data_IF_035928547952
#
_entry.id   IF_035928547952
#
_cell.length_a   1.000
_cell.length_b   1.000
_cell.length_c   1.000
_cell.angle_alpha   90.00
_cell.angle_beta   90.00
_cell.angle_gamma   90.00
#
_symmetry.space_group_name_H-M   'P 1'
#
loop_
_entity.id
_entity.type
_entity.pdbx_description
1 polymer ?
#
# COMPACT_ATOMS: atom_id res chain seq x y z
N UNK A 1 -69.45 -4.15 31.52
CA UNK A 1 -68.45 -4.26 32.81
C UNK A 1 -67.33 -5.55 31.98
N UNK A 2 -66.67 -5.29 31.36
CA UNK A 2 -65.42 -6.01 31.19
C UNK A 2 -64.25 -5.47 32.26
N UNK A 3 -63.54 -6.29 32.32
CA UNK A 3 -62.40 -6.24 33.27
C UNK A 3 -60.91 -5.98 32.46
N UNK A 4 -60.06 -5.07 32.75
CA UNK A 4 -58.77 -5.41 32.98
C UNK A 4 -57.53 -6.20 32.13
N UNK A 5 -56.59 -6.02 31.52
CA UNK A 5 -55.09 -5.78 31.56
C UNK A 5 -54.86 -7.48 32.06
N UNK A 6 -53.49 -7.42 31.35
CA UNK A 6 -51.93 -7.76 31.45
C UNK A 6 -51.29 -7.87 30.30
N UNK A 7 -50.37 -6.98 29.99
CA UNK A 7 -49.54 -6.70 28.97
C UNK A 7 -48.16 -7.85 29.26
N UNK A 8 -47.42 -8.39 28.19
CA UNK A 8 -46.42 -9.31 28.23
C UNK A 8 -45.55 -8.87 27.38
N UNK A 9 -44.77 -7.73 27.28
CA UNK A 9 -43.56 -7.63 26.54
C UNK A 9 -42.13 -7.84 26.95
N UNK A 10 -41.95 -9.01 25.72
CA UNK A 10 -40.84 -9.33 26.07
C UNK A 10 -39.58 -8.82 25.34
N UNK A 11 -38.69 -7.93 26.21
CA UNK A 11 -37.76 -7.62 25.86
C UNK A 11 -36.52 -8.62 25.47
N UNK A 12 -36.16 -9.13 24.16
CA UNK A 12 -34.98 -9.61 23.96
C UNK A 12 -33.72 -8.29 24.38
N UNK A 13 -33.06 -8.14 24.84
CA UNK A 13 -31.53 -7.28 24.99
C UNK A 13 -30.78 -8.56 23.90
N UNK A 14 -30.73 -8.14 22.62
CA UNK A 14 -29.62 -8.59 22.34
C UNK A 14 -28.22 -7.56 22.51
N UNK A 15 -27.29 -8.35 22.96
CA UNK A 15 -26.14 -8.13 23.99
C UNK A 15 -25.77 -7.99 22.28
N UNK A 16 -24.99 -6.64 21.88
CA UNK A 16 -24.09 -6.84 20.74
C UNK A 16 -22.59 -7.15 21.79
N UNK A 17 -21.97 -8.21 20.99
CA UNK A 17 -20.68 -8.40 21.04
C UNK A 17 -19.91 -7.52 20.25
N UNK A 18 -19.55 -6.46 21.05
CA UNK A 18 -18.27 -5.74 20.21
C UNK A 18 -17.53 -6.62 20.31
N UNK A 19 -16.89 -7.44 19.58
CA UNK A 19 -15.68 -7.66 18.65
C UNK A 19 -14.83 -6.84 18.60
N UNK A 20 -13.55 -6.03 19.26
CA UNK A 20 -12.60 -5.43 18.68
C UNK A 20 -12.29 -6.43 18.15
N UNK A 21 -12.30 -6.29 17.07
CA UNK A 21 -11.48 -7.19 15.90
C UNK A 21 -10.20 -6.21 16.07
N UNK A 22 -8.90 -6.49 16.21
CA UNK A 22 -7.60 -5.75 16.14
C UNK A 22 -7.03 -5.63 14.79
N UNK A 23 -6.77 -4.62 14.66
CA UNK A 23 -6.51 -3.86 13.12
C UNK A 23 -5.17 -4.93 12.54
N UNK A 24 -6.24 -6.15 11.87
CA UNK A 24 -4.60 -7.32 11.28
C UNK A 24 -4.54 -6.79 10.09
N UNK A 25 -3.38 -6.43 9.28
CA UNK A 25 -2.89 -6.43 7.94
C UNK A 25 -3.58 -7.08 7.44
N UNK A 26 -4.08 -6.27 6.27
CA UNK A 26 -4.76 -7.06 5.11
C UNK A 26 -4.13 -8.23 4.42
N UNK A 27 -4.41 -9.56 4.85
CA UNK A 27 -3.57 -10.70 4.15
C UNK A 27 -4.51 -10.94 3.23
N UNK A 28 -4.02 -11.14 1.91
CA UNK A 28 -4.35 -11.69 0.94
C UNK A 28 -4.01 -12.70 0.22
N UNK A 29 -4.88 -13.93 0.12
CA UNK A 29 -4.45 -15.19 -0.71
C UNK A 29 -3.76 -15.11 -1.78
N UNK A 30 -2.73 -15.39 -2.46
CA UNK A 30 -1.57 -15.24 -3.19
C UNK A 30 -2.77 -16.05 -4.18
N UNK A 31 -2.84 -15.56 -5.77
CA UNK A 31 -3.51 -16.14 -6.94
C UNK A 31 -2.77 -16.85 -7.71
N UNK A 32 -3.51 -18.07 -8.13
CA UNK A 32 -2.39 -19.08 -8.84
C UNK A 32 -1.43 -19.02 -9.00
N UNK A 33 -0.81 -19.70 -10.12
CA UNK A 33 0.29 -19.87 -10.53
C UNK A 33 0.19 -19.03 -12.30
N UNK A 34 0.88 -18.04 -12.27
CA UNK A 34 0.19 -17.22 -13.46
C UNK A 34 -0.87 -16.01 -13.37
N UNK A 35 -0.92 -15.75 -12.31
CA UNK A 35 -1.79 -14.48 -12.14
C UNK A 35 -1.10 -13.81 -10.88
N UNK A 36 -1.78 -12.42 -11.14
CA UNK A 36 -0.96 -11.34 -10.33
C UNK A 36 -1.41 -10.08 -9.50
N UNK A 37 -3.04 -10.97 -9.91
CA UNK A 37 -4.14 -9.44 -9.15
C UNK A 37 -4.39 -10.40 -8.24
N UNK A 38 -4.23 -9.84 -6.84
CA UNK A 38 -4.79 -9.93 -5.52
C UNK A 38 -6.14 -8.78 -5.24
N UNK A 39 -6.92 -9.41 -3.71
CA UNK A 39 -7.66 -8.55 -3.35
C UNK A 39 -8.90 -8.07 -4.44
N UNK A 40 -9.98 -6.84 -4.24
CA UNK A 40 -11.25 -6.79 -4.51
C UNK A 40 -11.02 -5.31 -4.15
N UNK A 41 -11.60 -4.45 -5.07
CA UNK A 41 -12.50 -3.09 -5.00
C UNK A 41 -13.34 -3.70 -3.73
N UNK A 42 -13.30 -2.58 -2.79
CA UNK A 42 -14.46 -2.11 -1.61
C UNK A 42 -15.45 -0.92 -2.09
N UNK A 43 -16.18 -0.62 -1.94
CA UNK A 43 -16.84 1.14 -1.59
C UNK A 43 -18.07 0.70 -0.44
N UNK A 44 -17.68 1.71 0.47
CA UNK A 44 -18.23 1.89 2.19
C UNK A 44 -18.89 3.31 1.73
N UNK A 45 -19.80 3.49 2.38
CA UNK A 45 -20.58 5.24 2.32
C UNK A 45 -20.18 5.67 3.71
N UNK A 46 -19.72 7.33 3.61
CA UNK A 46 -19.28 7.79 4.23
C UNK A 46 -20.05 8.25 5.31
N UNK A 47 -19.36 8.16 6.48
CA UNK A 47 -20.26 9.19 7.79
C UNK A 47 -20.04 10.58 7.63
N UNK A 48 -20.73 11.35 8.29
CA UNK A 48 -20.24 12.76 8.53
C UNK A 48 -19.19 12.93 9.23
N UNK A 49 -18.90 12.23 10.37
CA UNK A 49 -17.06 12.58 10.93
C UNK A 49 -15.98 11.65 10.05
N UNK A 50 -16.21 11.20 9.20
CA UNK A 50 -15.03 10.52 8.49
C UNK A 50 -14.23 11.24 7.91
N UNK A 51 -12.56 11.03 7.41
CA UNK A 51 -12.33 11.57 7.19
C UNK A 51 -11.47 10.20 5.90
N UNK A 52 -10.64 10.84 4.95
CA UNK A 52 -10.06 9.63 4.38
C UNK A 52 -8.77 9.07 5.03
N UNK A 53 -8.00 10.30 5.75
CA UNK A 53 -6.87 9.88 6.69
C UNK A 53 -7.69 8.56 7.53
N UNK A 54 -8.75 8.79 8.52
CA UNK A 54 -9.31 7.85 9.05
C UNK A 54 -9.67 6.77 8.82
N UNK A 55 -10.38 6.58 7.59
CA UNK A 55 -11.28 5.59 6.89
C UNK A 55 -9.80 5.08 6.17
N UNK A 56 -9.27 5.54 5.95
CA UNK A 56 -7.45 4.90 5.57
C UNK A 56 -6.77 3.81 6.25
N UNK A 57 -6.77 4.80 8.07
CA UNK A 57 -6.00 4.12 9.22
C UNK A 57 -7.16 2.64 9.44
N UNK A 58 -8.64 3.20 9.28
CA UNK A 58 -9.17 1.93 9.85
C UNK A 58 -9.07 0.86 8.68
N UNK A 59 -8.24 0.94 7.63
CA UNK A 59 -8.67 -0.06 6.47
C UNK A 59 -7.16 -0.49 5.99
N UNK A 60 -6.14 -0.12 6.69
CA UNK A 60 -4.68 -0.17 6.11
C UNK A 60 -4.26 0.32 4.93
N UNK A 61 -4.67 1.57 4.80
CA UNK A 61 -4.65 1.94 3.76
C UNK A 61 -4.14 3.73 3.46
N UNK A 62 -2.89 3.80 2.69
CA UNK A 62 -2.92 5.45 2.57
C UNK A 62 -3.57 6.20 2.43
N UNK A 63 -2.75 7.35 3.05
CA UNK A 63 -3.85 8.65 2.61
C UNK A 63 -3.89 9.18 1.47
N UNK A 64 -2.76 9.14 0.84
CA UNK A 64 -2.84 9.73 -0.78
C UNK A 64 -3.46 8.59 -1.89
N UNK A 65 -3.13 7.10 -1.10
CA UNK A 65 -3.70 6.62 -2.00
C UNK A 65 -5.96 6.28 -1.81
N UNK A 66 -5.91 7.00 -1.00
CA UNK A 66 -7.47 6.89 -0.97
C UNK A 66 -8.10 8.25 -1.36
N UNK A 67 -7.06 8.97 -1.61
CA UNK A 67 -6.93 10.34 -2.20
C UNK A 67 -7.38 10.19 -3.59
N UNK A 68 -6.07 9.72 -4.92
CA UNK A 68 -6.40 9.32 -5.75
C UNK A 68 -7.04 8.16 -6.10
N UNK A 69 -7.99 7.05 -5.39
CA UNK A 69 -8.67 6.62 -5.78
C UNK A 69 -10.22 6.70 -5.37
N UNK A 70 -10.55 8.36 -5.28
CA UNK A 70 -11.87 8.90 -4.85
C UNK A 70 -11.41 10.59 -5.51
N UNK A 71 -11.34 10.39 -7.11
CA UNK A 71 -11.41 11.75 -7.30
C UNK A 71 -13.15 12.69 -7.30
N UNK A 72 -12.49 13.79 -6.76
CA UNK A 72 -14.00 14.65 -6.67
C UNK A 72 -14.28 14.54 -5.34
N UNK A 73 -14.04 13.86 -4.30
CA UNK A 73 -14.63 13.31 -3.08
C UNK A 73 -13.56 14.33 -1.87
N UNK A 74 -14.32 15.55 -1.20
CA UNK A 74 -13.43 15.82 0.03
C UNK A 74 -13.11 14.87 0.97
N UNK A 75 -11.61 15.13 1.15
CA UNK A 75 -11.10 14.27 1.97
C UNK A 75 -10.78 14.15 3.36
N UNK A 76 -11.30 15.44 3.62
CA UNK A 76 -11.84 15.91 4.78
C UNK A 76 -13.24 15.85 5.65
N UNK A 77 -13.87 15.80 4.50
CA UNK A 77 -15.58 15.98 4.78
C UNK A 77 -15.92 15.47 3.47
N UNK A 78 -15.77 14.27 3.18
CA UNK A 78 -16.12 13.06 2.10
C UNK A 78 -18.14 13.43 2.30
N UNK A 79 -18.73 13.58 2.96
CA UNK A 79 -20.19 13.85 2.96
C UNK A 79 -20.90 12.67 3.28
N UNK A 80 -21.67 12.77 4.74
CA UNK A 80 -22.39 11.59 4.71
C UNK A 80 -23.13 10.79 3.71
N UNK A 81 -23.36 9.60 3.72
CA UNK A 81 -23.49 8.74 2.41
C UNK A 81 -23.08 8.62 1.09
N UNK A 82 -21.80 9.23 0.90
CA UNK A 82 -21.09 9.79 -0.52
C UNK A 82 -20.48 8.10 -0.16
N UNK A 83 -20.52 7.34 -1.52
CA UNK A 83 -19.64 6.29 -1.51
C UNK A 83 -18.19 6.52 -1.74
N UNK A 84 -16.98 5.94 -1.44
CA UNK A 84 -15.72 6.04 -0.71
C UNK A 84 -15.44 4.68 -1.27
N UNK A 85 -14.50 4.37 -2.04
CA UNK A 85 -13.58 3.85 -2.78
C UNK A 85 -13.16 3.20 -1.61
N UNK A 86 -12.53 1.87 -1.50
CA UNK A 86 -11.52 1.39 -0.96
C UNK A 86 -10.97 0.52 -2.04
N UNK A 87 -9.50 1.02 -2.19
CA UNK A 87 -8.36 0.67 -3.17
C UNK A 87 -7.72 -0.80 -2.49
N UNK A 88 -8.49 -1.64 -2.56
CA UNK A 88 -7.71 -2.99 -1.80
C UNK A 88 -7.56 -4.03 -2.66
N UNK A 89 -7.39 -3.79 -3.91
CA UNK A 89 -6.90 -4.35 -4.66
C UNK A 89 -5.70 -4.27 -6.00
N UNK A 90 -5.23 -5.27 -5.88
CA UNK A 90 -3.84 -4.93 -6.12
C UNK A 90 -3.12 -5.93 -7.54
N UNK A 91 -2.46 -5.11 -8.04
CA UNK A 91 -1.13 -5.54 -9.49
C UNK A 91 -0.09 -5.92 -8.46
N UNK A 92 -0.13 -7.65 -8.34
CA UNK A 92 1.25 -7.54 -7.32
C UNK A 92 3.28 -6.83 -8.16
N UNK A 93 3.66 -6.22 -7.14
CA UNK A 93 5.11 -5.84 -8.08
C UNK A 93 5.74 -7.08 -8.69
N UNK A 94 6.75 -6.45 -9.41
CA UNK A 94 7.45 -7.39 -10.60
C UNK A 94 8.02 -7.95 -9.94
N UNK A 95 8.70 -9.57 -10.39
CA UNK A 95 9.99 -10.09 -9.74
C UNK A 95 9.55 -11.44 -8.82
N UNK A 96 10.55 -11.46 -7.77
CA UNK A 96 9.77 -12.68 -7.07
C UNK A 96 9.41 -11.96 -5.86
N UNK A 97 7.95 -13.19 -5.78
CA UNK A 97 7.37 -12.97 -4.26
C UNK A 97 8.15 -13.58 -3.16
N UNK A 98 8.63 -13.20 -2.55
CA UNK A 98 9.58 -13.74 -1.53
C UNK A 98 10.08 -12.60 -0.67
N UNK A 99 9.64 -12.80 0.72
CA UNK A 99 10.21 -11.87 2.01
C UNK A 99 9.64 -10.57 1.76
N UNK A 100 10.21 -9.50 1.98
CA UNK A 100 9.64 -7.51 2.16
C UNK A 100 9.94 -7.09 0.34
N UNK A 101 8.56 -6.79 -0.06
CA UNK A 101 8.97 -6.03 -1.02
C UNK A 101 8.41 -4.56 -1.13
N UNK A 102 9.16 -3.59 -1.18
CA UNK A 102 8.34 -1.87 -0.90
C UNK A 102 8.59 -1.74 -2.15
N UNK A 103 7.16 -1.19 -2.88
CA UNK A 103 7.33 -0.28 -4.67
C UNK A 103 7.08 0.94 -3.66
N UNK A 104 7.81 2.06 -3.85
CA UNK A 104 7.85 3.48 -3.19
C UNK A 104 6.86 4.19 -3.69
N UNK A 105 6.06 4.19 -5.68
CA UNK A 105 5.55 4.72 -5.96
C UNK A 105 4.12 4.78 -5.82
N UNK A 106 3.51 3.24 -4.90
CA UNK A 106 2.17 3.52 -4.48
C UNK A 106 1.95 3.82 -3.02
N UNK A 107 3.47 3.58 -1.98
CA UNK A 107 3.46 3.91 -0.74
C UNK A 107 3.33 2.47 0.26
N UNK A 108 3.68 0.87 -0.69
CA UNK A 108 3.43 -0.02 -0.31
C UNK A 108 4.36 -1.07 0.22
N UNK A 109 4.17 -1.66 0.94
CA UNK A 109 5.09 -2.78 1.49
C UNK A 109 4.02 -3.98 1.34
N UNK A 110 4.79 -4.91 0.64
CA UNK A 110 4.58 -6.37 0.65
C UNK A 110 5.00 -7.30 1.38
N UNK A 111 4.87 -8.33 1.83
CA UNK A 111 5.22 -9.38 2.39
C UNK A 111 4.69 -10.77 2.04
N UNK A 112 5.71 -11.37 2.23
CA UNK A 112 5.49 -12.70 1.44
C UNK A 112 6.49 -13.97 2.04
N UNK A 113 5.56 -14.38 3.37
CA UNK A 113 5.86 -15.55 4.13
C UNK A 113 6.26 -16.53 3.69
N UNK A 114 7.43 -17.19 3.68
CA UNK A 114 7.97 -18.64 3.21
C UNK A 114 7.19 -19.44 3.85
N UNK A 115 6.95 -20.22 2.80
CA UNK A 115 6.12 -21.38 2.76
C UNK A 115 4.56 -20.85 3.28
N UNK A 116 4.21 -19.86 3.09
CA UNK A 116 2.66 -19.65 2.85
C UNK A 116 2.12 -18.97 1.92
N UNK A 117 0.94 -19.48 1.18
CA UNK A 117 -0.16 -19.57 0.07
C UNK A 117 -0.79 -17.56 0.53
N UNK A 118 0.34 -16.69 0.86
CA UNK A 118 -0.41 -15.55 1.30
C UNK A 118 0.59 -14.62 1.19
N UNK A 119 -0.26 -12.48 1.01
CA UNK A 119 0.67 -12.18 1.01
C UNK A 119 -0.15 -10.65 1.67
N UNK A 120 0.54 -10.61 3.06
CA UNK A 120 0.61 -9.43 3.65
C UNK A 120 0.96 -8.20 3.37
N UNK A 121 -0.20 -6.93 3.05
CA UNK A 121 0.17 -5.70 2.48
C UNK A 121 0.07 -4.69 3.21
N UNK A 122 0.88 -3.65 3.26
CA UNK A 122 0.95 -2.12 4.42
C UNK A 122 1.14 -1.00 3.81
N UNK A 123 0.27 0.03 4.28
CA UNK A 123 1.08 1.37 3.71
C UNK A 123 1.87 1.73 4.59
N UNK A 124 2.68 2.88 3.90
CA UNK A 124 4.25 3.41 3.95
C UNK A 124 4.60 4.66 4.05
N UNK A 125 4.69 5.48 5.09
CA UNK A 125 5.01 6.29 4.86
C UNK A 125 6.43 6.50 4.16
N UNK A 126 7.24 7.20 2.98
CA UNK A 126 8.30 7.20 2.72
C UNK A 126 9.22 8.56 2.81
N UNK A 127 10.59 8.78 2.11
CA UNK A 127 11.73 9.95 2.20
C UNK A 127 10.86 11.04 0.89
N UNK A 128 10.72 12.42 2.33
CA UNK A 128 10.75 13.54 1.37
C UNK A 128 11.39 13.75 0.12
N UNK A 129 11.25 14.53 -0.55
CA UNK A 129 11.87 14.64 -2.13
C UNK A 129 13.35 15.59 -1.40
N UNK A 130 14.33 14.89 -2.20
CA UNK A 130 15.89 15.16 -1.61
C UNK A 130 16.37 14.16 -0.62
N UNK A 131 15.58 13.50 0.29
CA UNK A 131 15.78 12.64 0.94
C UNK A 131 15.49 10.82 0.80
N UNK A 132 15.44 10.75 -0.64
CA UNK A 132 14.62 9.67 -1.19
C UNK A 132 15.30 8.44 -0.39
N UNK A 133 14.30 7.32 -0.61
CA UNK A 133 13.89 5.88 0.01
C UNK A 133 15.21 5.12 -1.22
N UNK A 134 16.22 4.51 -0.75
CA UNK A 134 16.91 4.01 -1.73
C UNK A 134 16.40 2.71 -2.03
N UNK A 135 17.20 2.44 -3.38
CA UNK A 135 16.27 1.21 -4.62
C UNK A 135 18.00 -0.17 -4.19
N UNK A 136 17.10 -0.78 -4.41
CA UNK A 136 17.94 -2.17 -4.46
C UNK A 136 17.09 -3.48 -3.52
N UNK A 137 18.37 -4.43 -3.57
CA UNK A 137 17.99 -5.63 -2.46
C UNK A 137 18.81 -5.67 -1.27
N UNK A 138 18.35 -5.89 -0.53
CA UNK A 138 18.90 -5.81 0.99
C UNK A 138 18.15 -7.42 1.98
N UNK A 139 18.81 -6.79 3.11
CA UNK A 139 17.62 -7.47 4.26
C UNK A 139 17.24 -6.88 5.21
N UNK A 140 16.54 -7.48 6.31
CA UNK A 140 16.26 -6.98 8.09
C UNK A 140 17.57 -7.86 8.65
N UNK A 141 18.42 -6.72 9.34
CA UNK A 141 19.39 -6.83 10.21
C UNK A 141 19.23 -6.71 11.25
N UNK A 142 18.62 -6.00 11.96
CA UNK A 142 17.69 -6.03 13.51
C UNK A 142 16.94 -5.83 13.73
N UNK A 143 16.20 -6.59 14.44
CA UNK A 143 14.73 -6.33 15.30
C UNK A 143 15.18 -5.53 16.70
N UNK A 144 14.77 -4.14 17.00
CA UNK A 144 14.52 -3.58 18.13
C UNK A 144 13.26 -3.09 18.56
N UNK A 145 12.55 -3.78 19.87
CA UNK A 145 11.26 -3.18 20.59
C UNK A 145 11.85 -1.74 21.36
N UNK A 146 10.99 -1.14 21.19
CA UNK A 146 11.23 0.65 21.96
C UNK A 146 12.20 0.72 22.05
N UNK A 147 12.86 1.50 20.59
CA UNK A 147 14.48 1.64 20.24
C UNK A 147 14.23 3.33 20.77
N UNK A 148 15.59 3.35 21.78
CA UNK A 148 15.88 4.68 21.23
C UNK A 148 16.27 5.50 19.87
N UNK A 149 16.15 6.93 19.72
CA UNK A 149 16.30 7.27 18.30
C UNK A 149 17.38 8.17 18.57
N UNK A 150 19.00 8.28 18.21
CA UNK A 150 20.07 9.35 18.04
C UNK A 150 20.00 9.64 16.86
N UNK A 151 19.30 11.22 16.50
CA UNK A 151 18.81 12.16 15.24
C UNK A 151 20.24 11.92 14.62
N UNK A 152 20.48 11.74 13.88
CA UNK A 152 21.18 11.84 12.49
C UNK A 152 22.16 13.40 12.62
N UNK A 153 23.49 13.27 12.59
CA UNK A 153 23.97 15.08 12.43
C UNK A 153 22.97 15.43 11.56
N UNK A 154 22.81 15.36 10.35
CA UNK A 154 22.07 16.02 9.06
C UNK A 154 20.79 16.63 9.69
N UNK A 155 20.05 15.76 10.44
CA UNK A 155 18.66 15.93 10.84
C UNK A 155 19.06 17.09 12.26
N UNK A 156 19.80 16.86 12.80
CA UNK A 156 20.34 18.11 14.16
C UNK A 156 20.45 19.16 13.45
N UNK A 157 21.00 19.59 12.33
CA UNK A 157 21.66 20.59 12.29
C UNK A 157 20.32 21.54 11.10
N UNK A 158 19.59 20.36 10.08
CA UNK A 158 18.46 21.02 10.03
C UNK A 158 17.15 21.51 10.72
N UNK A 159 16.82 20.73 11.72
CA UNK A 159 15.89 21.70 13.13
C UNK A 159 16.88 22.29 13.50
N UNK A 160 18.02 22.39 13.88
CA UNK A 160 18.94 23.87 14.63
C UNK A 160 18.30 24.86 13.37
N UNK A 161 18.69 24.73 12.37
CA UNK A 161 18.57 25.92 11.30
C UNK A 161 17.21 26.60 11.75
N UNK A 162 16.29 25.80 11.80
CA UNK A 162 14.43 26.13 12.42
C UNK A 162 14.46 26.61 13.39
N UNK A 163 15.66 26.75 14.49
CA UNK A 163 15.52 27.33 15.58
C UNK A 163 14.94 26.04 16.92
N UNK A 164 14.85 24.60 16.42
CA UNK A 164 14.14 23.36 16.98
C UNK A 164 15.95 22.65 17.51
N UNK A 165 16.32 22.72 18.80
CA UNK A 165 17.33 22.36 19.49
C UNK A 165 16.95 20.65 19.71
N UNK A 166 17.52 19.67 18.70
CA UNK A 166 16.92 18.35 19.04
C UNK A 166 17.66 17.82 19.93
N UNK A 167 17.64 16.78 21.21
CA UNK A 167 18.85 16.09 21.31
C UNK A 167 19.53 15.44 21.28
N UNK A 168 20.15 14.91 21.67
CA UNK A 168 21.73 14.11 21.51
C UNK A 168 20.63 12.38 21.44
N UNK A 169 20.16 12.29 21.74
CA UNK A 169 19.07 11.11 22.05
C UNK A 169 17.98 11.49 22.49
N UNK A 170 16.35 10.69 22.18
CA UNK A 170 15.73 11.03 22.18
C UNK A 170 15.20 9.15 22.86
N UNK A 171 14.65 9.11 24.59
CA UNK A 171 14.60 7.79 25.11
C UNK A 171 13.46 7.42 24.33
N UNK A 172 13.64 5.92 24.33
CA UNK A 172 11.94 5.11 24.24
C UNK A 172 10.41 5.92 24.95
N UNK A 173 9.59 5.47 24.46
CA UNK A 173 8.32 6.45 24.49
C UNK A 173 7.43 6.64 23.59
N UNK A 174 5.44 7.45 24.20
CA UNK A 174 5.28 8.03 23.23
C UNK A 174 6.05 8.76 22.15
N UNK A 175 6.57 9.76 22.85
CA UNK A 175 7.35 11.16 22.09
C UNK A 175 7.95 10.23 20.94
N UNK A 176 8.91 9.43 20.96
CA UNK A 176 9.98 9.01 20.23
C UNK A 176 9.90 8.94 18.65
N UNK A 177 10.31 9.01 17.97
CA UNK A 177 9.55 8.96 15.93
C UNK A 177 9.49 7.73 15.27
N UNK A 178 10.78 7.05 16.25
CA UNK A 178 10.70 5.48 15.64
C UNK A 178 9.92 4.94 16.08
N UNK A 179 8.56 5.17 16.74
CA UNK A 179 7.29 4.56 17.50
C UNK A 179 7.71 3.42 18.38
N UNK A 180 6.93 2.20 18.59
CA UNK A 180 7.23 1.38 19.53
C UNK A 180 8.01 0.34 18.93
N UNK A 181 8.50 0.42 17.97
CA UNK A 181 9.51 -0.43 17.02
C UNK A 181 10.05 -0.58 16.30
N UNK A 182 11.16 -0.66 15.95
CA UNK A 182 12.25 -0.57 14.50
C UNK A 182 12.76 -2.17 13.77
N UNK A 183 12.78 -2.11 12.95
CA UNK A 183 13.42 -2.83 11.86
C UNK A 183 14.82 -2.16 11.32
N UNK A 184 16.18 -2.80 11.50
CA UNK A 184 16.97 -1.99 10.94
C UNK A 184 17.20 -2.82 9.49
N UNK A 185 17.82 -2.11 8.40
CA UNK A 185 17.96 -2.51 6.96
C UNK A 185 19.26 -2.89 7.23
N UNK A 186 19.89 -3.88 5.76
CA UNK A 186 21.09 -3.61 5.51
C UNK A 186 21.75 -2.49 4.36
N UNK A 187 20.51 -1.75 4.48
CA UNK A 187 21.15 -0.24 3.74
C UNK A 187 21.48 1.05 4.71
N UNK A 188 22.72 1.10 4.80
CA UNK A 188 23.07 1.85 5.81
C UNK A 188 22.50 3.06 6.47
N UNK A 189 21.73 3.44 7.26
CA UNK A 189 21.18 4.09 8.18
C UNK A 189 19.66 4.20 7.45
N UNK A 190 18.82 3.37 7.30
CA UNK A 190 17.80 2.93 7.03
C UNK A 190 16.95 2.27 7.57
N UNK A 191 15.35 2.21 7.96
CA UNK A 191 14.78 1.68 9.05
C UNK A 191 13.08 1.26 8.21
N UNK A 192 12.71 0.45 8.73
CA UNK A 192 11.53 -0.24 8.84
C UNK A 192 10.51 0.44 10.40
N UNK A 193 9.97 1.07 10.63
CA UNK A 193 9.72 1.67 11.99
C UNK A 193 8.11 2.22 11.84
N UNK A 194 7.61 2.39 13.35
CA UNK A 194 6.44 2.59 13.83
C UNK A 194 6.63 4.71 13.49
N UNK A 195 5.77 5.50 13.80
CA UNK A 195 6.16 6.74 14.00
C UNK A 195 4.88 7.22 15.58
N UNK A 196 5.49 8.38 16.04
CA UNK A 196 4.95 8.70 16.61
C UNK A 196 3.84 10.24 16.59
N UNK A 197 3.32 10.32 14.87
CA UNK A 197 2.80 10.92 14.65
C UNK A 197 1.42 10.61 13.75
N UNK A 198 0.82 11.26 14.31
CA UNK A 198 -1.32 10.60 13.74
C UNK A 198 -0.95 10.84 12.02
N UNK A 199 -0.78 11.23 11.65
CA UNK A 199 -0.42 11.37 9.90
C UNK A 199 1.05 11.26 9.27
N UNK A 200 0.43 11.07 7.92
CA UNK A 200 1.80 11.16 7.50
C UNK A 200 2.08 9.39 6.79
N UNK A 201 1.37 7.91 6.86
CA UNK A 201 1.15 7.24 6.37
C UNK A 201 0.68 7.32 5.18
N UNK A 202 1.47 6.50 3.87
CA UNK A 202 1.14 6.66 2.80
C UNK A 202 1.11 8.61 2.24
N UNK A 203 2.38 8.62 2.67
CA UNK A 203 2.52 10.30 2.22
C UNK A 203 4.54 10.20 2.42
N UNK A 204 4.87 11.57 1.40
CA UNK A 204 6.43 11.39 1.28
C UNK A 204 6.96 12.67 2.80
N UNK A 205 7.01 11.91 3.97
CA UNK A 205 6.85 12.99 5.09
C UNK A 205 8.53 12.37 5.68
N UNK A 206 9.16 11.49 5.41
CA UNK A 206 10.47 11.02 6.21
C UNK A 206 11.77 12.06 5.80
N UNK A 207 12.80 11.62 6.37
CA UNK A 207 13.57 11.79 6.57
C UNK A 207 14.44 10.74 5.57
N UNK A 208 13.73 9.88 4.74
CA UNK A 208 13.75 8.25 3.75
C UNK A 208 13.84 6.94 4.23
N UNK A 209 13.52 6.85 5.96
CA UNK A 209 13.29 5.83 6.40
C UNK A 209 11.55 5.63 6.28
N UNK A 210 11.18 4.10 5.81
CA UNK A 210 10.14 3.58 6.02
C UNK A 210 9.30 3.48 7.63
N UNK A 211 8.40 4.07 6.92
CA UNK A 211 7.68 4.52 8.41
C UNK A 211 5.75 3.90 8.44
N UNK A 212 5.58 3.63 9.00
CA UNK A 212 4.03 2.59 9.42
C UNK A 212 3.58 2.74 10.53
N UNK A 213 2.01 2.79 10.61
CA UNK A 213 1.33 2.13 11.78
C UNK A 213 1.64 2.18 12.85
N UNK A 214 1.49 2.00 13.81
CA UNK A 214 2.28 1.42 14.81
C UNK A 214 2.01 0.12 15.13
N UNK A 215 0.50 -0.63 14.91
CA UNK A 215 0.10 -1.67 15.21
C UNK A 215 1.00 -2.38 13.71
N UNK A 216 0.84 -1.76 12.25
CA UNK A 216 1.54 -2.59 11.66
C UNK A 216 2.47 -2.89 11.74
N UNK A 217 3.71 -2.00 11.99
CA UNK A 217 5.14 -2.28 12.43
C UNK A 217 5.33 -3.67 13.72
N UNK A 218 4.50 -3.37 14.14
CA UNK A 218 4.48 -4.39 15.83
C UNK A 218 4.05 -6.02 15.31
N UNK A 219 3.09 -6.33 14.16
CA UNK A 219 2.41 -7.31 13.54
C UNK A 219 3.70 -7.64 12.35
N UNK A 220 4.19 -6.85 11.70
CA UNK A 220 5.04 -7.29 10.89
C UNK A 220 6.59 -7.84 11.30
N UNK A 221 6.83 -6.83 12.85
CA UNK A 221 8.03 -7.25 13.22
C UNK A 221 7.62 -8.76 13.99
N UNK A 222 6.18 -9.11 14.30
CA UNK A 222 5.83 -10.73 14.59
C UNK A 222 6.45 -11.43 13.60
N UNK A 223 5.75 -11.36 12.61
CA UNK A 223 6.14 -12.34 11.39
C UNK A 223 7.52 -12.50 10.23
N UNK A 224 7.85 -11.43 10.82
CA UNK A 224 9.13 -11.27 10.01
C UNK A 224 10.97 -12.11 10.88
N UNK A 225 11.03 -12.54 10.40
CA UNK A 225 12.76 -12.77 11.07
C UNK A 225 13.30 -12.29 10.59
N UNK A 226 14.68 -11.99 11.66
CA UNK A 226 16.01 -11.52 10.79
C UNK A 226 16.50 -12.20 9.89
N UNK A 227 17.31 -11.52 8.86
CA UNK A 227 17.56 -12.29 7.42
C UNK A 227 17.01 -12.23 6.30
N UNK A 228 15.79 -12.04 6.69
CA UNK A 228 14.67 -11.90 5.51
C UNK A 228 14.46 -11.03 4.67
N UNK A 229 14.84 -11.08 3.32
CA UNK A 229 14.87 -10.23 2.32
C UNK A 229 14.19 -9.18 2.02
N UNK A 230 14.76 -7.90 1.33
CA UNK A 230 14.30 -7.09 1.52
C UNK A 230 14.40 -6.15 -0.22
N UNK A 231 13.62 -5.95 -0.75
CA UNK A 231 13.43 -5.85 -2.20
C UNK A 231 12.89 -4.00 -2.51
N UNK A 232 13.74 -3.21 -2.64
CA UNK A 232 12.95 -1.61 -2.47
C UNK A 232 13.18 -1.36 -4.28
N UNK A 233 11.73 -0.87 -4.70
CA UNK A 233 11.56 -0.50 -5.88
C UNK A 233 10.46 0.81 -6.49
N UNK A 234 10.75 1.27 -7.46
CA UNK A 234 9.88 2.75 -7.28
C UNK A 234 9.30 2.02 -9.02
N UNK A 235 7.97 1.51 -9.10
CA UNK A 235 7.40 1.23 -10.12
C UNK A 235 6.05 1.67 -10.25
N UNK A 236 5.96 2.44 -10.82
CA UNK A 236 4.66 3.44 -10.98
C UNK A 236 3.72 2.52 -11.52
N UNK A 237 4.12 2.27 -12.71
CA UNK A 237 3.37 1.16 -13.75
C UNK A 237 3.78 -0.13 -13.48
N UNK A 238 2.26 -0.22 -12.84
CA UNK A 238 2.46 -2.52 -12.64
C UNK A 238 1.65 -3.07 -13.67
N UNK A 239 2.09 -4.19 -14.03
CA UNK A 239 1.28 -4.73 -15.19
C UNK A 239 1.24 -6.71 -14.78
N UNK A 240 -0.17 -7.08 -14.76
CA UNK A 240 -0.11 -8.30 -14.07
C UNK A 240 -1.07 -9.15 -14.70
N UNK A 241 -1.20 -10.54 -15.11
CA UNK A 241 -2.11 -11.19 -15.57
C UNK A 241 -3.70 -11.53 -14.24
N UNK A 242 -4.82 -11.84 -14.74
CA UNK A 242 -5.88 -12.46 -14.10
C UNK A 242 -7.34 -12.65 -14.75
N UNK A 243 -7.99 -14.18 -14.67
CA UNK A 243 -8.64 -14.16 -15.42
C UNK A 243 -8.72 -14.36 -17.14
N UNK A 244 -7.84 -14.42 -17.09
CA UNK A 244 -7.40 -13.91 -19.24
C UNK A 244 -7.60 -12.67 -19.56
N UNK A 245 -7.22 -11.98 -18.72
CA UNK A 245 -7.18 -10.27 -18.76
C UNK A 245 -5.60 -9.97 -18.82
N UNK A 246 -5.33 -8.90 -18.80
CA UNK A 246 -3.96 -8.13 -18.73
C UNK A 246 -4.59 -7.03 -18.08
N UNK A 247 -4.26 -6.52 -17.07
CA UNK A 247 -4.70 -5.31 -15.63
C UNK A 247 -3.17 -4.34 -15.97
N UNK A 248 -3.42 -3.25 -16.15
CA UNK A 248 -2.99 -1.88 -15.99
C UNK A 248 -2.92 -1.49 -14.43
N UNK A 249 -2.13 -1.18 -13.46
CA UNK A 249 -2.12 -0.27 -12.52
C UNK A 249 -1.22 0.37 -12.32
N UNK A 250 -2.16 2.08 -12.30
CA UNK A 250 -1.08 3.21 -12.45
C UNK A 250 -0.79 4.09 -11.36
N UNK A 251 -0.03 4.43 -10.98
CA UNK A 251 0.25 5.59 -10.02
C UNK A 251 1.50 7.02 -10.26
N UNK A 252 0.50 7.44 -9.38
CA UNK A 252 1.65 8.77 -9.50
C UNK A 252 2.97 8.45 -9.76
N UNK A 253 3.91 8.55 -10.51
CA UNK A 253 5.42 8.77 -10.29
C UNK A 253 5.87 9.54 -9.49
N UNK A 254 6.68 8.85 -8.36
CA UNK A 254 7.47 9.86 -7.88
C UNK A 254 9.05 10.37 -8.15
N UNK A 255 8.56 11.70 -8.81
CA UNK A 255 9.76 12.95 -9.60
C UNK A 255 9.62 14.03 -7.96
N UNK A 256 11.49 13.92 -8.33
CA UNK A 256 12.34 14.97 -7.82
C UNK A 256 12.09 16.37 -8.25
N UNK A 257 12.01 16.17 -9.30
CA UNK A 257 12.41 17.63 -10.42
C UNK A 257 11.35 17.79 -10.80
N UNK A 258 9.87 17.61 -10.45
CA UNK A 258 8.47 17.90 -11.16
C UNK A 258 8.00 16.96 -11.81
N UNK A 259 6.58 16.97 -12.29
CA UNK A 259 5.35 16.44 -12.09
C UNK A 259 5.98 15.68 -13.83
N UNK A 260 6.42 14.51 -14.61
CA UNK A 260 6.49 14.10 -15.78
C UNK A 260 5.33 14.83 -16.61
N UNK A 261 5.71 14.95 -17.88
CA UNK A 261 4.46 15.70 -19.24
C UNK A 261 3.78 14.49 -19.22
N UNK A 262 2.62 14.28 -19.86
CA UNK A 262 1.84 13.24 -20.38
C UNK A 262 2.91 12.55 -21.17
N UNK A 263 3.10 12.98 -22.10
CA UNK A 263 4.33 12.12 -23.17
C UNK A 263 5.16 11.73 -22.56
N UNK A 264 6.07 11.78 -21.56
CA UNK A 264 7.01 10.84 -20.89
C UNK A 264 6.32 9.74 -19.77
N UNK A 265 5.41 10.56 -19.69
CA UNK A 265 4.21 8.90 -18.70
C UNK A 265 4.34 7.54 -19.70
N UNK A 266 3.60 8.29 -20.94
CA UNK A 266 3.07 7.24 -21.93
C UNK A 266 4.14 6.70 -22.31
N UNK A 267 5.98 7.28 -22.45
CA UNK A 267 6.70 6.47 -22.63
C UNK A 267 7.33 5.77 -21.78
N UNK A 268 7.33 6.09 -20.56
CA UNK A 268 7.29 5.31 -19.49
C UNK A 268 6.71 3.56 -19.83
N UNK A 269 5.30 3.49 -20.05
CA UNK A 269 4.44 2.91 -19.80
C UNK A 269 4.77 1.67 -20.96
N UNK A 270 5.24 2.48 -22.44
CA UNK A 270 5.31 1.95 -23.45
C UNK A 270 6.99 1.20 -22.56
N UNK A 271 8.33 1.15 -22.24
CA UNK A 271 9.03 1.11 -21.93
C UNK A 271 9.23 -0.12 -20.90
N UNK A 272 8.25 -0.07 -20.25
CA UNK A 272 7.44 -0.74 -19.12
C UNK A 272 7.05 -2.41 -19.88
N UNK A 273 6.34 -1.53 -20.48
CA UNK A 273 5.74 -2.89 -21.30
C UNK A 273 6.65 -3.67 -22.60
N UNK A 274 7.42 -2.84 -23.10
CA UNK A 274 8.64 -3.82 -23.92
C UNK A 274 9.55 -4.32 -22.88
N UNK A 275 9.90 -4.21 -21.92
CA UNK A 275 10.33 -5.21 -20.98
C UNK A 275 9.65 -6.56 -20.27
N UNK A 276 8.58 -6.72 -21.00
CA UNK A 276 7.66 -7.92 -20.56
C UNK A 276 7.10 -8.29 -21.93
N UNK A 277 8.19 -9.63 -21.97
CA UNK A 277 7.63 -10.45 -23.46
C UNK A 277 6.94 -10.77 -23.08
N UNK A 278 5.89 -11.68 -22.17
CA UNK A 278 4.98 -12.43 -22.31
C UNK A 278 3.84 -11.07 -22.21
N UNK A 279 4.13 -9.89 -22.60
CA UNK A 279 2.72 -9.51 -23.11
C UNK A 279 3.15 -8.71 -24.29
N UNK A 280 4.20 -8.70 -24.92
CA UNK A 280 4.69 -8.31 -26.36
C UNK A 280 3.84 -8.72 -27.73
N UNK A 281 3.12 -9.99 -27.85
CA UNK A 281 2.37 -10.48 -28.73
C UNK A 281 0.26 -9.71 -27.96
N UNK A 282 0.13 -9.18 -27.32
CA UNK A 282 -1.01 -8.85 -26.99
C UNK A 282 -1.74 -7.55 -27.62
N UNK A 283 -3.08 -7.64 -28.48
CA UNK A 283 -3.66 -6.44 -28.34
C UNK A 283 -4.03 -5.57 -27.80
N UNK A 284 -3.48 -4.81 -27.00
CA UNK A 284 -3.52 -3.89 -25.99
C UNK A 284 -4.88 -2.89 -26.41
N UNK A 285 -5.45 -2.26 -25.53
CA UNK A 285 -5.97 -1.06 -25.22
C UNK A 285 -5.31 -0.47 -25.38
N UNK A 286 -5.29 0.20 -26.44
CA UNK A 286 -4.66 1.44 -25.88
C UNK A 286 -4.80 2.59 -25.69
N UNK A 287 -6.55 2.90 -26.07
CA UNK A 287 -7.51 3.73 -25.48
C UNK A 287 -6.89 4.16 -23.78
N UNK A 288 -7.64 2.58 -23.45
CA UNK A 288 -7.87 2.22 -21.88
C UNK A 288 -6.63 2.60 -21.13
N UNK A 289 -5.32 2.33 -22.23
CA UNK A 289 -4.36 2.84 -21.25
C UNK A 289 -3.90 3.84 -21.14
N UNK A 290 -4.03 4.84 -21.93
CA UNK A 290 -3.97 6.16 -21.72
C UNK A 290 -4.81 7.03 -20.70
N UNK A 291 -6.13 6.13 -20.80
CA UNK A 291 -7.03 7.06 -19.29
C UNK A 291 -6.72 6.41 -17.99
N UNK A 292 -6.03 5.05 -17.95
CA UNK A 292 -5.24 4.75 -16.46
C UNK A 292 -4.32 5.51 -16.46
N UNK A 293 -3.27 5.57 -17.22
CA UNK A 293 -1.71 6.09 -17.19
C UNK A 293 -2.36 8.06 -16.77
N UNK A 294 -3.59 8.19 -17.50
CA UNK A 294 -3.70 9.98 -16.84
C UNK A 294 -4.32 10.26 -15.65
N UNK A 295 -5.03 9.06 -14.98
CA UNK A 295 -6.41 8.62 -14.21
C UNK A 295 -5.41 8.90 -12.71
N UNK A 296 -4.44 7.95 -12.88
CA UNK A 296 -3.18 7.35 -11.63
C UNK A 296 -3.72 7.34 -10.19
N UNK A 297 -5.17 6.43 -10.78
CA UNK A 297 -5.87 6.40 -9.28
C UNK A 297 -5.55 5.30 -8.47
N UNK A 298 -4.57 3.92 -8.78
CA UNK A 298 -3.95 3.32 -8.44
C UNK A 298 -4.81 2.00 -8.46
N UNK A 299 -5.78 1.94 -9.39
CA UNK A 299 -6.85 1.09 -9.60
C UNK A 299 -6.46 -0.38 -10.64
N UNK A 300 -6.24 -1.38 -10.60
CA UNK A 300 -6.08 -2.50 -11.47
C UNK A 300 -7.42 -2.02 -12.41
N UNK A 301 -6.95 -1.76 -13.65
CA UNK A 301 -8.22 -1.48 -14.82
C UNK A 301 -7.76 -2.77 -15.97
N UNK A 302 -8.35 -3.53 -16.57
CA UNK A 302 -7.91 -4.90 -17.66
C UNK A 302 -7.82 -3.79 -18.93
N UNK A 303 -6.75 -3.74 -19.95
CA UNK A 303 -6.27 -3.57 -20.81
C UNK A 303 -5.86 -3.89 -22.13
N UNK A 304 -6.27 -5.37 -21.66
CA UNK A 304 -6.39 -6.61 -22.72
C UNK A 304 -6.78 -7.74 -22.59
N UNK A 305 -7.65 -8.88 -23.46
CA UNK A 305 -8.04 -9.87 -22.88
C UNK A 305 -7.02 -10.75 -23.91
N UNK A 306 -6.48 -11.75 -23.21
CA UNK A 306 -5.38 -12.59 -23.62
C UNK A 306 -6.26 -13.60 -24.70
N UNK A 307 -5.58 -13.39 -26.25
CA UNK A 307 -6.49 -14.28 -27.43
C UNK A 307 -6.16 -15.46 -26.78
N UNK A 308 -7.08 -16.36 -26.73
CA UNK A 308 -6.36 -17.90 -26.71
C UNK A 308 -6.24 -18.51 -27.94
N UNK A 309 -4.66 -18.59 -28.24
CA UNK A 309 -4.37 -19.47 -28.87
C UNK A 309 -5.03 -20.15 -29.90
N UNK A 310 -5.82 -19.80 -30.79
CA UNK A 310 -6.53 -21.53 -31.79
C UNK A 310 -6.02 -22.23 -32.06
N UNK A 311 -5.37 -23.18 -31.24
CA UNK A 311 -4.78 -24.22 -31.49
C UNK A 311 -5.44 -25.24 -33.05
N UNK A 312 -4.85 -24.30 -33.97
CA UNK A 312 -5.08 -25.18 -35.57
C UNK A 312 -5.37 -26.94 -34.85
N UNK A 313 -6.23 -27.56 -34.60
CA UNK A 313 -6.44 -28.75 -35.11
C UNK A 313 -6.36 -28.78 -36.63
N UNK A 314 -5.17 -29.01 -37.37
CA UNK A 314 -5.14 -30.02 -38.44
C UNK A 314 -5.30 -31.83 -37.97
N UNK A 315 -5.97 -31.65 -37.89
CA UNK A 315 -6.41 -32.91 -38.72
C UNK A 315 -6.92 -33.63 -39.44
N UNK A 316 -6.16 -33.62 -40.68
CA UNK A 316 -6.84 -33.87 -42.00
C UNK A 316 -6.88 -35.46 -42.24
N UNK A 317 -8.38 -35.79 -42.67
CA UNK A 317 -8.40 -37.34 -42.84
C UNK A 317 -7.61 -37.61 -44.34
N UNK A 318 -6.76 -38.71 -44.35
CA UNK A 318 -6.78 -39.33 -45.60
C UNK A 318 -7.45 -40.70 -45.25
#
# INVERSE_FOLDING_TARGET
MLSRFSAVNRCLTLLALCSSAAVQALELPLPPPGEDVVGQVQVIKAKYEDTFADLGTANDLGYLEMVAANPGVDPWLPGEGTEVILPTRYVLPPGPREGIVINLAEYRLYYFPKGQNVVHTFPLGIGREGWGSPLGVGRVTVKTPNPAWYPPKSIREEHAADGDILPTVVPPGPDNPLGPYKMTLSFPGYLIHGSNKKFGIGMRVSHGCFRMLNHNVLELADMVPVGTPVRILNEPYKFGVSGGKVYLEAHAPLDDEGDPSVVDKHTAVINALLKRDELSGLRLDWEMVREVVAAEDGMPVPIAAQTESVVANSDNPF
#
